data_IF_209515863875
#
_entry.id   IF_209515863875
#
_cell.length_a   1.000
_cell.length_b   1.000
_cell.length_c   1.000
_cell.angle_alpha   90.00
_cell.angle_beta   90.00
_cell.angle_gamma   90.00
#
_symmetry.space_group_name_H-M   'P 1'
#
loop_
_entity.id
_entity.type
_entity.pdbx_description
1 polymer ?
#
# COMPACT_ATOMS: atom_id res chain seq x y z
N UNK A 1 -2.81 -21.37 5.53
CA UNK A 1 -2.14 -20.84 6.99
C UNK A 1 -3.07 -19.61 7.12
N UNK A 2 -3.74 -19.89 8.33
CA UNK A 2 -4.78 -18.68 8.74
C UNK A 2 -3.68 -17.70 9.62
N UNK A 3 -3.66 -16.63 8.94
CA UNK A 3 -3.09 -15.59 9.14
C UNK A 3 -3.41 -14.50 10.68
N UNK A 4 -2.81 -14.65 11.76
CA UNK A 4 -4.02 -14.36 12.83
C UNK A 4 -4.46 -12.55 12.82
N UNK A 5 -3.72 -12.03 11.45
CA UNK A 5 -4.25 -10.51 11.36
C UNK A 5 -5.09 -10.90 9.94
N UNK A 6 -6.18 -10.17 9.96
CA UNK A 6 -6.93 -9.78 8.70
C UNK A 6 -7.43 -8.19 9.46
N UNK A 7 -8.39 -7.50 7.87
CA UNK A 7 -8.45 -6.14 8.15
C UNK A 7 -10.10 -6.47 7.80
N UNK A 8 -11.04 -5.71 8.16
CA UNK A 8 -12.52 -5.71 7.37
C UNK A 8 -13.19 -4.78 7.10
N UNK A 9 -14.02 -4.39 6.46
CA UNK A 9 -14.97 -3.17 6.51
C UNK A 9 -16.08 -3.52 7.74
N UNK A 10 -16.59 -2.55 8.12
CA UNK A 10 -17.48 -2.04 9.10
C UNK A 10 -18.17 -0.80 9.02
N UNK A 11 -19.20 -0.52 8.57
CA UNK A 11 -19.88 0.47 7.50
C UNK A 11 -18.62 1.35 7.42
N UNK A 12 -18.79 2.35 7.72
CA UNK A 12 -17.42 3.29 7.07
C UNK A 12 -16.20 3.24 7.30
N UNK A 13 -15.81 1.98 8.66
CA UNK A 13 -14.35 1.86 9.10
C UNK A 13 -14.33 0.83 8.36
N UNK A 14 -12.64 1.24 9.06
CA UNK A 14 -11.72 -0.10 8.42
C UNK A 14 -11.41 -0.54 9.95
N UNK A 15 -11.46 -1.75 10.42
CA UNK A 15 -10.97 -2.29 11.59
C UNK A 15 -9.88 -3.37 11.26
N UNK A 16 -9.00 -3.56 12.32
CA UNK A 16 -8.34 -4.29 12.26
C UNK A 16 -7.95 -5.21 13.05
N UNK A 17 -7.80 -6.79 12.98
CA UNK A 17 -8.06 -8.04 14.13
C UNK A 17 -6.54 -8.92 14.02
N UNK A 18 -6.57 -9.29 15.11
CA UNK A 18 -5.74 -10.36 15.66
C UNK A 18 -6.42 -11.46 16.45
N UNK A 19 -6.00 -12.65 15.75
CA UNK A 19 -7.08 -13.39 16.06
C UNK A 19 -8.46 -13.97 16.44
N UNK A 20 -8.87 -13.05 15.65
CA UNK A 20 -10.47 -12.40 15.61
C UNK A 20 -10.85 -11.50 16.52
N UNK A 21 -10.17 -10.56 17.46
CA UNK A 21 -10.26 -9.58 18.39
C UNK A 21 -9.75 -8.35 17.77
N UNK A 22 -10.76 -7.60 17.56
CA UNK A 22 -10.69 -6.12 16.93
C UNK A 22 -9.62 -5.92 17.88
N UNK A 23 -8.37 -5.13 17.55
CA UNK A 23 -6.77 -4.39 18.07
C UNK A 23 -7.23 -2.78 17.36
N UNK A 24 -7.46 -2.31 16.15
CA UNK A 24 -8.09 -1.25 16.11
C UNK A 24 -8.75 -1.18 14.70
N UNK A 25 -9.33 0.63 14.85
CA UNK A 25 -10.26 0.91 13.74
C UNK A 25 -9.86 2.12 13.67
N UNK A 26 -10.24 2.42 12.07
CA UNK A 26 -9.83 4.01 11.56
C UNK A 26 -11.36 4.25 10.73
N UNK A 27 -11.36 5.69 10.70
CA UNK A 27 -12.68 5.95 9.56
C UNK A 27 -12.09 5.92 8.41
N UNK A 28 -12.36 5.62 7.37
CA UNK A 28 -11.89 5.52 6.02
C UNK A 28 -11.71 6.96 5.34
N UNK A 29 -12.57 7.65 5.41
CA UNK A 29 -12.55 8.72 5.08
C UNK A 29 -11.93 9.81 5.91
N UNK A 30 -11.16 9.79 6.87
CA UNK A 30 -10.57 10.38 7.50
C UNK A 30 -8.93 9.90 6.73
N UNK A 31 -9.14 8.79 5.87
CA UNK A 31 -7.46 8.75 5.45
C UNK A 31 -6.81 9.44 4.29
N UNK A 32 -5.87 10.15 4.05
CA UNK A 32 -5.69 11.60 3.56
C UNK A 32 -4.39 10.56 2.54
N UNK A 33 -3.62 9.70 2.38
CA UNK A 33 -2.45 9.23 1.33
C UNK A 33 -3.25 7.08 2.05
N UNK A 34 -3.00 6.39 1.30
CA UNK A 34 -2.50 4.81 1.60
C UNK A 34 -1.37 4.88 0.65
N UNK A 35 -0.12 4.17 0.76
CA UNK A 35 0.82 4.91 0.44
C UNK A 35 1.37 2.64 0.41
N UNK A 36 1.68 2.21 -0.63
CA UNK A 36 1.59 0.80 -0.85
C UNK A 36 3.33 0.27 -1.32
N UNK A 37 4.28 -0.13 -0.41
CA UNK A 37 5.63 -0.58 -0.49
C UNK A 37 5.26 -1.90 -1.19
N UNK A 38 6.29 -1.79 -2.07
CA UNK A 38 6.79 -2.96 -3.19
C UNK A 38 7.93 -3.43 -3.21
N UNK A 39 7.74 -4.64 -3.41
CA UNK A 39 9.24 -5.48 -4.53
C UNK A 39 8.89 -5.38 -6.07
N UNK A 40 10.09 -5.84 -6.43
CA UNK A 40 10.33 -5.50 -8.03
C UNK A 40 9.22 -4.29 -8.38
N UNK A 41 8.30 -4.53 -9.76
CA UNK A 41 6.95 -3.80 -10.21
C UNK A 41 6.34 -3.35 -9.60
N UNK A 42 5.59 -4.69 -7.77
CA UNK A 42 4.73 -4.21 -7.54
C UNK A 42 3.66 -4.78 -8.14
N UNK A 43 3.42 -5.51 -8.97
CA UNK A 43 2.27 -5.89 -10.06
C UNK A 43 1.72 -7.10 -9.66
N UNK A 44 2.35 -8.04 -9.06
CA UNK A 44 1.29 -8.60 -8.07
C UNK A 44 0.64 -8.55 -6.80
N UNK A 45 -0.04 -9.06 -6.32
CA UNK A 45 -0.48 -9.02 -4.67
C UNK A 45 0.83 -9.92 -4.06
N UNK A 46 1.57 -10.53 -4.30
CA UNK A 46 2.89 -10.87 -3.73
C UNK A 46 3.63 -9.92 -3.17
N UNK A 47 4.11 -8.96 -4.15
CA UNK A 47 5.15 -8.09 -4.22
C UNK A 47 4.65 -6.95 -2.97
N UNK A 48 3.46 -6.46 -2.93
CA UNK A 48 3.33 -5.69 -1.51
C UNK A 48 3.77 -6.19 -0.17
N UNK A 49 4.71 -5.11 0.56
CA UNK A 49 5.33 -5.50 1.60
C UNK A 49 4.52 -5.06 2.74
N UNK A 50 4.09 -3.71 3.13
CA UNK A 50 3.34 -3.19 3.84
C UNK A 50 2.53 -1.72 3.08
N UNK A 51 1.40 -1.27 3.60
CA UNK A 51 0.92 -0.19 3.36
C UNK A 51 1.36 0.58 4.35
N UNK A 52 1.41 1.75 4.18
CA UNK A 52 1.35 2.99 4.91
C UNK A 52 -0.07 3.76 5.33
N UNK A 53 -0.78 4.02 5.91
CA UNK A 53 -2.20 4.50 6.23
C UNK A 53 -1.83 6.15 6.74
N UNK A 54 -1.89 7.45 5.84
CA UNK A 54 -1.90 8.50 6.40
C UNK A 54 -3.32 8.67 6.90
N UNK A 55 -2.94 9.48 8.32
CA UNK A 55 -4.47 9.77 8.93
C UNK A 55 -4.03 11.25 9.52
N UNK A 56 -4.74 11.99 10.22
CA UNK A 56 -4.31 13.82 10.34
C UNK A 56 -3.81 13.76 10.96
N UNK A 57 -3.29 12.78 12.46
CA UNK A 57 -2.37 12.73 13.51
C UNK A 57 -1.32 12.00 13.80
N UNK A 58 -1.77 10.74 12.29
CA UNK A 58 -0.73 9.66 12.81
C UNK A 58 -0.40 8.87 11.24
N UNK A 59 0.40 8.04 11.87
CA UNK A 59 0.62 7.20 10.48
C UNK A 59 -0.12 5.61 11.35
N UNK A 60 -0.20 4.87 10.53
CA UNK A 60 -0.43 3.35 10.52
C UNK A 60 0.23 2.34 10.00
N UNK A 61 1.23 1.37 9.69
CA UNK A 61 1.98 0.33 9.73
C UNK A 61 1.00 -0.62 9.36
N UNK A 62 0.51 -1.35 8.06
CA UNK A 62 -0.06 -2.21 7.60
C UNK A 62 0.81 -3.49 7.13
N UNK A 63 1.06 -4.48 7.52
CA UNK A 63 1.79 -5.31 7.06
C UNK A 63 0.74 -6.69 6.10
N UNK A 64 1.68 -6.95 4.93
CA UNK A 64 0.37 -7.45 3.73
C UNK A 64 -0.14 -8.92 4.47
N UNK A 65 0.21 -9.19 5.77
CA UNK A 65 -0.36 -10.46 5.94
C UNK A 65 -1.64 -9.69 6.43
N UNK A 66 -1.72 -8.32 7.09
CA UNK A 66 -2.93 -7.83 7.65
C UNK A 66 -4.27 -7.85 6.42
N UNK A 67 -3.58 -8.21 5.70
CA UNK A 67 -4.89 -8.17 4.39
C UNK A 67 -5.07 -6.63 3.36
N UNK A 68 -4.77 -5.69 4.47
CA UNK A 68 -5.24 -4.40 3.81
C UNK A 68 -5.36 -4.11 2.28
N UNK A 69 -4.21 -4.42 1.80
CA UNK A 69 -3.89 -4.40 0.69
C UNK A 69 -4.94 -4.77 -0.65
N UNK A 70 -5.71 -6.05 -0.15
CA UNK A 70 -6.64 -6.66 -0.40
C UNK A 70 -8.32 -5.87 -0.64
N UNK A 71 -8.24 -5.04 0.90
CA UNK A 71 -9.58 -4.05 0.67
C UNK A 71 -9.57 -2.78 -0.13
N UNK A 72 -8.24 -2.52 -0.61
CA UNK A 72 -8.42 -1.41 -1.24
C UNK A 72 -7.94 -1.48 -2.26
N UNK A 73 -7.84 -3.04 -2.92
CA UNK A 73 -7.71 -3.21 -4.67
C UNK A 73 -8.97 -4.03 -4.78
N UNK A 74 -9.41 -4.21 -3.96
CA UNK A 74 -10.89 -5.75 -4.14
C UNK A 74 -11.83 -5.27 -4.18
N UNK A 75 -11.88 -4.58 -2.69
CA UNK A 75 -13.11 -3.82 -2.29
C UNK A 75 -13.48 -2.43 -2.45
N UNK A 76 -15.16 -1.69 -2.46
CA UNK A 76 -15.37 -0.52 -2.21
C UNK A 76 -14.63 0.04 -3.11
N UNK A 77 -14.47 -0.60 -4.98
CA UNK A 77 -13.65 0.36 -5.58
C UNK A 77 -14.23 1.73 -6.46
N UNK A 78 -15.16 2.10 -6.09
CA UNK A 78 -15.40 3.31 -6.41
C UNK A 78 -15.52 3.98 -5.25
N UNK A 79 -15.66 4.11 -4.25
CA UNK A 79 -14.89 5.07 -3.39
C UNK A 79 -13.34 4.79 -3.10
N UNK A 80 -12.68 4.62 -3.36
CA UNK A 80 -11.12 4.62 -3.60
C UNK A 80 -11.34 5.19 -4.83
N UNK A 81 -11.65 4.92 -5.84
CA UNK A 81 -11.35 5.76 -7.45
C UNK A 81 -12.02 7.39 -7.04
N UNK A 82 -12.91 7.35 -6.36
CA UNK A 82 -13.51 8.70 -6.25
C UNK A 82 -12.47 9.06 -4.99
N UNK A 83 -11.68 8.63 -4.04
CA UNK A 83 -11.08 9.12 -2.85
C UNK A 83 -9.70 9.77 -3.85
N UNK A 84 -9.06 8.91 -4.62
CA UNK A 84 -8.42 9.44 -5.14
C UNK A 84 -6.50 9.29 -4.23
N UNK A 85 -6.31 8.92 -3.75
CA UNK A 85 -5.57 8.47 -2.26
C UNK A 85 -4.43 7.75 -2.08
N UNK A 86 -4.52 6.68 -3.58
CA UNK A 86 -3.50 5.44 -3.40
C UNK A 86 -2.00 5.93 -4.17
N UNK A 87 -1.29 5.36 -3.58
CA UNK A 87 0.47 5.72 -3.96
C UNK A 87 1.19 4.46 -4.17
N UNK A 88 2.27 4.85 -4.75
CA UNK A 88 3.05 3.68 -4.67
C UNK A 88 4.41 4.47 -4.56
N UNK A 89 5.18 3.23 -4.40
CA UNK A 89 6.73 3.15 -3.72
C UNK A 89 7.48 1.89 -3.57
N UNK A 90 8.39 1.83 -4.33
CA UNK A 90 9.58 0.60 -4.36
C UNK A 90 10.30 0.64 -2.36
N UNK A 91 10.34 -0.38 -2.34
CA UNK A 91 10.79 -0.99 -0.96
C UNK A 91 12.35 0.18 -0.59
N UNK A 92 13.31 -0.34 -1.73
CA UNK A 92 14.70 0.29 -1.80
C UNK A 92 14.81 1.48 -1.96
N UNK A 93 13.56 2.49 -2.14
CA UNK A 93 13.01 4.06 -1.58
C UNK A 93 12.80 4.20 -0.56
N UNK A 94 11.81 3.34 -0.24
CA UNK A 94 11.12 3.55 0.98
C UNK A 94 11.50 3.20 2.79
N UNK A 95 12.54 3.87 3.10
CA UNK A 95 13.30 3.59 3.98
C UNK A 95 12.51 4.37 5.40
N UNK A 96 12.54 3.35 6.53
CA UNK A 96 12.25 3.35 7.38
C UNK A 96 12.89 3.22 8.73
N UNK A 97 12.66 4.20 9.61
CA UNK A 97 13.36 4.19 10.63
C UNK A 97 13.54 2.48 11.44
N UNK A 98 15.38 2.47 11.89
CA UNK A 98 15.64 1.62 12.16
C UNK A 98 14.49 0.78 13.19
N UNK A 99 14.11 1.39 14.26
CA UNK A 99 13.10 0.91 15.32
C UNK A 99 11.64 0.29 14.29
N UNK A 100 11.39 0.24 13.54
CA UNK A 100 10.31 0.21 12.56
C UNK A 100 10.48 -0.85 11.50
N UNK A 101 11.75 -1.65 11.59
CA UNK A 101 12.09 -2.47 10.50
C UNK A 101 12.42 -3.93 11.21
N UNK A 102 12.21 -3.73 12.61
CA UNK A 102 12.17 -4.97 13.23
C UNK A 102 11.80 -6.39 12.99
N UNK A 103 11.99 -7.40 12.11
CA UNK A 103 11.60 -8.79 12.07
C UNK A 103 13.02 -9.27 12.70
N UNK A 104 12.49 -9.79 13.81
CA UNK A 104 13.19 -10.86 14.72
C UNK A 104 13.58 -12.58 14.04
N UNK A 105 13.16 -12.64 12.56
CA UNK A 105 12.87 -13.51 12.02
C UNK A 105 13.86 -13.23 10.85
N UNK A 106 14.82 -14.31 10.91
CA UNK A 106 16.18 -14.56 10.04
C UNK A 106 15.40 -14.86 8.69
N UNK A 107 14.35 -15.10 8.17
CA UNK A 107 13.98 -15.49 7.06
C UNK A 107 12.92 -14.10 6.05
N UNK A 108 12.80 -13.35 6.88
CA UNK A 108 12.10 -12.26 6.17
C UNK A 108 12.84 -10.72 6.38
N UNK A 109 13.72 -10.10 5.86
CA UNK A 109 14.46 -9.13 6.41
C UNK A 109 13.21 -7.81 5.35
N UNK A 110 13.04 -7.02 6.50
CA UNK A 110 12.79 -5.59 6.10
C UNK A 110 11.31 -5.19 6.25
N UNK A 111 10.36 -6.36 6.61
CA UNK A 111 8.99 -5.65 6.75
C UNK A 111 8.78 -5.17 8.31
N UNK A 112 7.99 -3.94 8.64
CA UNK A 112 7.71 -3.73 9.31
C UNK A 112 6.32 -4.45 10.33
N UNK A 113 6.26 -4.57 11.68
CA UNK A 113 4.63 -4.75 12.38
C UNK A 113 3.85 -4.28 12.44
N UNK A 114 2.91 -4.11 12.34
CA UNK A 114 1.34 -3.40 12.76
C UNK A 114 1.64 -2.40 13.82
N UNK A 115 1.51 -1.16 13.71
CA UNK A 115 2.06 -0.01 14.35
C UNK A 115 0.95 0.84 14.33
N UNK A 116 0.74 1.60 14.95
CA UNK A 116 0.55 3.08 15.03
C UNK A 116 1.47 4.06 15.44
N UNK A 117 1.76 5.06 15.21
CA UNK A 117 3.15 6.47 15.23
C UNK A 117 1.86 7.73 14.74
N UNK A 118 3.00 8.52 15.90
CA UNK A 118 2.43 9.73 15.99
C UNK A 118 3.01 10.47 13.86
N UNK A 119 2.20 10.95 13.54
CA UNK A 119 2.71 11.57 12.43
C UNK A 119 3.89 12.45 12.28
N UNK A 120 4.01 13.31 12.96
CA UNK A 120 5.66 13.74 13.43
C UNK A 120 6.54 12.96 13.53
N UNK A 121 6.59 11.24 13.31
CA UNK A 121 7.85 10.49 13.25
C UNK A 121 7.72 9.60 12.39
N UNK A 122 7.11 10.14 11.24
CA UNK A 122 7.00 9.16 9.97
C UNK A 122 7.22 10.52 8.98
N UNK A 123 6.19 11.00 8.97
CA UNK A 123 5.81 12.24 7.87
C UNK A 123 7.44 12.72 6.73
N UNK A 124 8.33 13.24 8.09
CA UNK A 124 9.70 13.67 7.41
C UNK A 124 9.85 12.92 6.34
N UNK A 125 9.86 11.84 6.66
CA UNK A 125 10.36 10.38 5.98
C UNK A 125 10.19 10.31 4.58
N UNK A 126 8.76 9.89 5.12
CA UNK A 126 7.69 9.76 3.43
C UNK A 126 7.64 10.58 2.76
N UNK A 127 7.61 12.14 2.91
CA UNK A 127 7.94 13.53 2.28
C UNK A 127 9.11 13.27 1.47
N UNK A 128 10.02 12.36 1.75
CA UNK A 128 11.57 12.23 1.06
C UNK A 128 10.97 10.95 -0.26
N UNK A 129 9.95 10.08 0.26
CA UNK A 129 10.03 8.88 -0.81
C UNK A 129 9.43 9.59 -2.17
N UNK A 130 9.75 8.55 -3.15
CA UNK A 130 9.21 9.23 -4.78
C UNK A 130 7.83 8.37 -4.79
N UNK A 131 6.75 8.60 -4.52
CA UNK A 131 5.54 8.61 -4.30
C UNK A 131 5.17 8.39 -6.31
N UNK A 132 4.45 7.38 -6.36
CA UNK A 132 3.66 7.18 -8.38
C UNK A 132 2.51 7.73 -7.57
N UNK A 133 1.56 8.04 -8.45
CA UNK A 133 0.23 8.25 -8.29
C UNK A 133 -0.48 9.54 -7.99
N UNK A 134 -1.79 9.56 -7.54
CA UNK A 134 -2.31 8.77 -7.12
C UNK A 134 -3.36 7.85 -8.03
N UNK A 135 -3.15 6.87 -8.03
CA UNK A 135 -3.74 5.33 -9.21
C UNK A 135 -4.21 4.46 -7.75
N UNK A 136 -5.54 3.86 -8.65
CA UNK A 136 -5.63 2.44 -8.34
C UNK A 136 -4.89 1.05 -8.68
N UNK A 137 -5.13 0.01 -8.23
CA UNK A 137 -4.35 -0.95 -8.68
C UNK A 137 -4.70 -1.36 -10.40
N UNK A 138 -5.69 -0.88 -10.73
CA UNK A 138 -6.48 -1.13 -12.04
C UNK A 138 -6.07 -0.32 -12.87
N UNK A 139 -5.90 1.25 -12.27
CA UNK A 139 -5.22 2.03 -13.29
C UNK A 139 -3.80 1.89 -13.78
N UNK A 140 -3.32 1.76 -12.76
CA UNK A 140 -1.44 1.20 -12.57
C UNK A 140 -1.48 -0.35 -13.77
N UNK A 141 -2.32 -1.19 -13.51
CA UNK A 141 -2.16 -2.11 -14.76
C UNK A 141 -2.44 -1.54 -16.47
N UNK A 142 -3.35 -0.58 -16.21
CA UNK A 142 -3.74 -0.11 -17.88
C UNK A 142 -2.68 0.77 -18.28
N UNK A 143 -2.38 1.90 -17.31
CA UNK A 143 -1.33 2.37 -17.94
C UNK A 143 0.17 1.74 -18.40
N UNK A 144 0.49 0.02 -17.89
CA UNK A 144 1.04 -0.65 -18.07
C UNK A 144 1.07 -1.12 -19.80
N UNK A 145 -0.54 -1.45 -19.92
CA UNK A 145 -1.04 -1.85 -21.19
C UNK A 145 -0.60 -1.22 -22.24
N UNK A 146 -0.69 0.18 -21.80
CA UNK A 146 -0.63 1.65 -22.82
C UNK A 146 0.65 1.53 -22.81
N UNK A 147 1.32 1.54 -22.06
CA UNK A 147 2.82 1.91 -22.49
C UNK A 147 3.56 0.87 -22.92
N UNK A 148 3.62 -0.17 -22.26
CA UNK A 148 3.85 -1.85 -23.31
C UNK A 148 3.29 -2.17 -24.84
N UNK A 149 2.75 -0.85 -25.33
CA UNK A 149 2.57 -1.66 -26.81
C UNK A 149 3.80 -1.74 -27.91
N UNK A 150 3.92 -3.06 -28.55
CA UNK A 150 4.96 -3.43 -29.24
C UNK A 150 5.19 -2.94 -30.82
N UNK A 151 4.46 -2.00 -30.84
CA UNK A 151 4.56 -1.58 -32.39
C UNK A 151 5.27 -0.16 -32.68
N UNK A 152 5.82 0.73 -31.87
CA UNK A 152 5.94 1.97 -31.80
C UNK A 152 7.97 2.47 -32.91
N UNK A 153 7.58 0.98 -33.52
CA UNK A 153 8.69 1.04 -34.41
C UNK A 153 8.30 0.91 -36.21
N UNK A 154 6.76 0.23 -36.50
CA UNK A 154 6.84 -0.01 -38.44
C UNK A 154 7.02 1.30 -38.69
N UNK A 155 7.75 1.97 -38.63
CA UNK A 155 7.59 2.86 -39.48
C UNK A 155 7.65 2.60 -41.21
N UNK A 156 6.30 3.11 -42.20
CA UNK A 156 5.22 2.97 -43.13
C UNK A 156 6.85 3.00 -44.20
N UNK A 157 7.43 1.47 -44.89
CA UNK A 157 8.13 1.42 -45.75
C UNK A 157 7.03 1.61 -46.80
N UNK A 158 7.59 3.15 -47.46
CA UNK A 158 6.86 3.55 -49.05
C UNK A 158 7.63 3.05 -50.05
N UNK A 159 6.79 2.42 -50.68
CA UNK A 159 7.74 1.68 -51.61
C UNK A 159 6.93 3.00 -53.28
#
# INVERSE_FOLDING_TARGET
MNTPWHTAWQGPDVVVFRNDVEVDRFVAAQIERVIFVHRGMGDKPGDLLFAVVELPDEHILLPADTGFAGRVNFERLSFWAEKQCIYWVPEHKASLPTRLRRSLWLLRPGTPSYTRLPRAELAPRIEQWPLEGPQTWEQRKWMRIAMGRPFAGLSPIVT
#
